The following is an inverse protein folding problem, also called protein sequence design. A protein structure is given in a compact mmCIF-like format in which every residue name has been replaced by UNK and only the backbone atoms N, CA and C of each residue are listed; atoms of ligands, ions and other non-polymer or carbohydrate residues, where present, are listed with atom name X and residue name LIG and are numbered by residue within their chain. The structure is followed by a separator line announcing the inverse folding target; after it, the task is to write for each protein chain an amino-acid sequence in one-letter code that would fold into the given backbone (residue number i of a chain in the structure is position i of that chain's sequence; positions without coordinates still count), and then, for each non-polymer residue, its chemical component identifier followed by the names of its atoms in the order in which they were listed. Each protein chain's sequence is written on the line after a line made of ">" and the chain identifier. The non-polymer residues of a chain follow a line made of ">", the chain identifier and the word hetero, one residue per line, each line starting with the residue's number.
data_IF_831996864439
#
_entry.id   IF_831996864439
#
_cell.length_a   1.000
_cell.length_b   1.000
_cell.length_c   1.000
_cell.angle_alpha   90.00
_cell.angle_beta   90.00
_cell.angle_gamma   90.00
#
_symmetry.space_group_name_H-M   'P 1'
#
loop_
_entity.id
_entity.type
_entity.pdbx_description
1 polymer ?
#
# COMPACT_ATOMS: atom_id res chain seq x y z
N UNK A 1 -22.76 -3.63 16.37
CA UNK A 1 -21.52 -2.86 16.10
C UNK A 1 -22.28 -2.39 14.63
N UNK A 2 -21.92 -1.60 14.09
CA UNK A 2 -23.01 -1.43 12.47
C UNK A 2 -22.03 -1.95 11.29
N UNK A 3 -20.45 -2.54 11.32
CA UNK A 3 -19.72 -3.14 10.71
C UNK A 3 -19.02 -4.52 11.43
N UNK A 4 -18.86 -5.50 10.51
CA UNK A 4 -18.53 -6.58 11.24
C UNK A 4 -17.66 -7.25 9.88
N UNK A 5 -16.19 -7.54 10.22
CA UNK A 5 -15.55 -8.35 8.91
C UNK A 5 -15.83 -9.42 8.54
N UNK A 6 -16.22 -9.97 7.30
CA UNK A 6 -16.54 -11.64 6.89
C UNK A 6 -18.28 -11.70 6.64
N UNK A 7 -18.72 -10.43 7.72
CA UNK A 7 -20.69 -10.17 7.32
C UNK A 7 -20.93 -9.49 6.12
N UNK A 8 -20.38 -7.61 6.35
CA UNK A 8 -20.84 -6.81 5.56
C UNK A 8 -19.39 -6.25 5.46
N UNK A 9 -18.14 -6.60 5.88
CA UNK A 9 -17.14 -5.70 5.29
C UNK A 9 -16.06 -6.94 4.74
N UNK A 10 -15.18 -6.85 3.60
CA UNK A 10 -14.39 -8.10 3.25
C UNK A 10 -15.42 -9.15 2.70
N UNK A 11 -16.73 -9.00 2.16
CA UNK A 11 -17.33 -10.30 1.87
C UNK A 11 -16.81 -10.82 0.58
N UNK A 12 -16.55 -10.43 -0.13
CA UNK A 12 -15.99 -11.11 -1.87
C UNK A 12 -15.40 -12.64 -1.65
N UNK A 13 -16.19 -13.79 -1.91
CA UNK A 13 -15.33 -14.88 -2.05
C UNK A 13 -14.32 -15.42 -2.29
N UNK A 14 -13.50 -15.50 -1.23
CA UNK A 14 -11.86 -16.17 -1.67
C UNK A 14 -11.60 -17.72 -0.88
N UNK A 15 -10.96 -17.93 -1.02
CA UNK A 15 -9.60 -18.78 -0.31
C UNK A 15 -8.16 -18.37 0.11
N UNK A 16 -7.80 -18.60 1.54
CA UNK A 16 -6.56 -19.03 1.66
C UNK A 16 -5.43 -19.38 0.85
N UNK A 17 -4.90 -19.44 0.00
CA UNK A 17 -3.85 -20.42 -0.63
C UNK A 17 -2.68 -20.33 -0.19
N UNK A 18 -2.15 -19.82 0.83
CA UNK A 18 -0.90 -19.90 1.53
C UNK A 18 -0.56 -19.29 2.52
N UNK A 19 -0.72 -20.01 3.33
CA UNK A 19 -0.30 -19.18 5.00
C UNK A 19 1.66 -19.48 5.15
N UNK A 20 1.73 -18.26 5.91
CA UNK A 20 3.10 -18.10 6.37
C UNK A 20 2.73 -17.15 7.90
N UNK A 21 4.43 -17.34 8.46
CA UNK A 21 3.89 -16.66 9.48
C UNK A 21 3.84 -15.31 9.16
N UNK A 22 3.98 -14.32 8.24
CA UNK A 22 4.36 -13.39 7.67
C UNK A 22 2.89 -12.84 6.67
N UNK A 23 2.28 -13.69 6.57
CA UNK A 23 1.13 -13.03 5.33
C UNK A 23 0.32 -14.36 5.38
N UNK A 24 -0.93 -14.05 5.42
CA UNK A 24 -1.75 -15.20 4.27
C UNK A 24 -2.43 -14.27 2.60
N UNK A 25 -2.30 -15.50 1.62
CA UNK A 25 -2.39 -15.10 0.25
C UNK A 25 -3.74 -15.58 -0.15
N UNK A 26 -4.69 -14.56 -0.32
CA UNK A 26 -5.96 -14.89 -0.58
C UNK A 26 -6.11 -14.68 -2.13
N UNK A 27 -6.62 -16.12 -2.28
CA UNK A 27 -7.43 -15.93 -3.79
C UNK A 27 -9.02 -15.97 -4.16
N UNK A 28 -9.64 -14.72 -4.60
CA UNK A 28 -10.86 -14.81 -5.14
C UNK A 28 -11.52 -15.64 -5.87
N UNK A 29 -12.48 -16.03 -5.76
CA UNK A 29 -13.50 -16.71 -6.59
C UNK A 29 -13.59 -15.76 -8.00
N UNK A 30 -13.20 -16.04 -9.15
CA UNK A 30 -13.76 -15.49 -10.36
C UNK A 30 -15.48 -15.80 -10.50
N UNK A 31 -15.63 -14.43 -10.91
CA UNK A 31 -17.56 -14.36 -10.98
C UNK A 31 -17.17 -14.23 -12.79
N UNK A 32 -16.81 -14.43 -13.81
CA UNK A 32 -16.77 -14.54 -15.03
C UNK A 32 -16.36 -15.93 -16.12
N UNK A 33 -17.03 -16.58 -16.89
CA UNK A 33 -16.96 -17.88 -17.57
C UNK A 33 -15.72 -18.00 -18.14
N UNK A 34 -14.61 -17.24 -17.63
CA UNK A 34 -13.27 -17.18 -18.36
C UNK A 34 -12.46 -15.65 -17.88
N UNK A 35 -11.45 -16.30 -17.44
CA UNK A 35 -10.20 -15.00 -16.71
C UNK A 35 -9.22 -14.66 -17.36
N UNK A 36 -8.52 -13.25 -17.39
CA UNK A 36 -7.45 -13.25 -18.17
C UNK A 36 -6.10 -14.10 -17.61
N UNK A 37 -5.26 -14.51 -18.79
CA UNK A 37 -4.62 -15.48 -18.32
C UNK A 37 -3.62 -14.93 -16.98
N UNK A 38 -2.93 -14.13 -17.19
CA UNK A 38 -1.92 -13.27 -16.42
C UNK A 38 -2.69 -12.79 -14.80
N UNK A 39 -2.64 -13.64 -13.98
CA UNK A 39 -2.92 -13.06 -12.63
C UNK A 39 -2.64 -11.49 -11.84
N UNK A 40 -3.32 -11.18 -10.94
CA UNK A 40 -3.19 -9.72 -10.60
C UNK A 40 -3.01 -10.19 -9.17
N UNK A 41 -1.43 -9.54 -8.58
CA UNK A 41 -1.11 -9.82 -7.47
C UNK A 41 -1.42 -8.32 -6.78
N UNK A 42 -1.98 -8.22 -5.73
CA UNK A 42 -2.29 -7.02 -4.73
C UNK A 42 -1.61 -6.84 -3.43
N UNK A 43 -0.88 -6.19 -3.51
CA UNK A 43 0.27 -5.87 -2.04
C UNK A 43 -0.12 -4.34 -1.41
N UNK A 44 -1.14 -4.74 -0.56
CA UNK A 44 -1.44 -3.39 0.60
C UNK A 44 -0.66 -3.33 1.22
N UNK A 45 -0.85 -2.20 2.03
CA UNK A 45 0.28 -1.43 3.02
C UNK A 45 0.60 -2.77 4.30
N UNK A 46 1.87 -2.51 4.79
CA UNK A 46 1.55 -3.55 5.95
C UNK A 46 1.42 -2.84 7.19
N UNK A 47 1.08 -2.06 6.83
CA UNK A 47 0.67 -0.81 8.32
C UNK A 47 -1.09 -0.65 8.71
N UNK A 48 -1.27 -1.69 7.39
CA UNK A 48 -3.22 -1.78 7.63
C UNK A 48 -3.91 -2.73 7.20
N UNK A 49 -4.95 -2.99 7.48
CA UNK A 49 -6.03 -4.13 6.90
C UNK A 49 -5.40 -4.45 5.42
N UNK A 50 -6.05 -5.21 4.67
CA UNK A 50 -5.87 -5.71 3.14
C UNK A 50 -7.21 -5.26 2.86
N UNK A 51 -8.32 -5.11 3.23
CA UNK A 51 -9.75 -5.22 3.20
C UNK A 51 -10.24 -3.69 2.88
N UNK A 52 -8.95 -2.92 3.11
CA UNK A 52 -9.31 -1.38 1.86
C UNK A 52 -9.96 -1.79 0.81
N UNK A 53 -8.73 -2.79 0.15
CA UNK A 53 -9.56 -3.13 -1.18
C UNK A 53 -10.47 -4.25 -1.09
N UNK A 54 -11.08 -4.38 -0.28
CA UNK A 54 -12.41 -5.35 -0.23
C UNK A 54 -13.42 -4.91 0.69
N UNK A 55 -13.98 -3.69 0.26
CA UNK A 55 -13.95 -2.99 1.53
C UNK A 55 -15.64 -3.08 1.95
N UNK A 56 -16.58 -3.20 1.05
CA UNK A 56 -18.23 -3.31 0.91
C UNK A 56 -18.82 -3.60 -0.64
N UNK A 57 -19.58 -4.58 -0.34
CA UNK A 57 -20.55 -4.79 -1.89
C UNK A 57 -20.96 -3.28 -2.56
N UNK A 58 -20.30 -2.97 -3.54
CA UNK A 58 -20.07 -1.82 -4.95
C UNK A 58 -19.06 -0.96 -4.21
N UNK A 59 -18.27 -1.20 -3.64
CA UNK A 59 -17.21 -0.49 -3.02
C UNK A 59 -15.53 -1.54 -2.89
N UNK A 60 -15.77 -2.23 -3.50
CA UNK A 60 -14.57 -3.34 -3.65
C UNK A 60 -13.81 -3.45 -4.77
N UNK A 61 -12.39 -2.93 -5.06
CA UNK A 61 -11.71 -2.74 -6.16
C UNK A 61 -11.47 -4.39 -6.52
N UNK A 62 -11.73 -5.61 -5.50
CA UNK A 62 -11.49 -6.77 -5.73
C UNK A 62 -12.64 -7.04 -6.57
N UNK A 63 -14.01 -6.99 -6.09
CA UNK A 63 -15.32 -6.99 -6.49
C UNK A 63 -15.30 -6.51 -8.48
N UNK A 64 -14.97 -5.17 -8.43
CA UNK A 64 -14.79 -4.32 -9.70
C UNK A 64 -13.86 -5.82 -10.90
N UNK A 65 -12.83 -5.65 -9.81
CA UNK A 65 -11.47 -6.94 -10.80
C UNK A 65 -11.82 -7.99 -11.78
N UNK A 66 -12.50 -8.75 -10.66
CA UNK A 66 -13.42 -9.99 -10.52
C UNK A 66 -14.26 -9.85 -11.80
N UNK A 67 -15.25 -8.92 -11.81
CA UNK A 67 -16.36 -8.70 -13.42
C UNK A 67 -16.06 -8.14 -14.23
N UNK A 68 -14.24 -7.47 -14.12
CA UNK A 68 -13.40 -7.61 -15.53
C UNK A 68 -12.67 -9.03 -16.05
N UNK A 69 -12.86 -9.94 -15.17
CA UNK A 69 -12.26 -11.08 -15.52
C UNK A 69 -11.15 -11.25 -15.37
N UNK A 70 -10.32 -10.76 -14.16
CA UNK A 70 -9.49 -10.62 -13.85
C UNK A 70 -9.09 -11.66 -12.81
N UNK A 71 -7.84 -12.64 -12.57
CA UNK A 71 -7.19 -13.34 -11.32
C UNK A 71 -6.81 -12.99 -10.29
N UNK A 72 -7.66 -12.60 -9.21
CA UNK A 72 -7.47 -11.52 -8.24
C UNK A 72 -7.05 -12.58 -7.23
N UNK A 73 -5.36 -11.64 -6.85
CA UNK A 73 -4.81 -12.52 -5.58
C UNK A 73 -4.24 -11.34 -4.56
N UNK A 74 -4.58 -11.47 -2.74
CA UNK A 74 -4.52 -10.14 -2.14
C UNK A 74 -3.54 -10.66 -0.77
N UNK A 75 -2.32 -9.99 -0.85
CA UNK A 75 -1.72 -10.29 0.58
C UNK A 75 -2.79 -9.96 1.68
N UNK A 76 -2.81 -10.28 3.10
CA UNK A 76 -2.82 -10.49 3.95
C UNK A 76 -1.87 -10.38 4.83
N UNK A 77 -1.12 -9.15 5.44
CA UNK A 77 -0.02 -9.03 6.37
C UNK A 77 -0.59 -9.57 7.80
N UNK A 78 -0.35 -10.42 8.24
CA UNK A 78 -0.30 -10.10 9.83
C UNK A 78 -0.24 -9.22 10.74
N UNK A 79 -1.10 -8.80 11.50
CA UNK A 79 -0.60 -7.97 12.35
C UNK A 79 0.39 -8.15 13.56
N UNK A 80 1.79 -7.91 13.17
CA UNK A 80 2.97 -8.35 14.57
C UNK A 80 2.21 -7.80 15.88
N UNK A 81 3.73 -8.74 16.93
CA UNK A 81 3.66 -8.88 17.88
C UNK A 81 5.58 -8.68 18.34
N UNK A 82 5.74 -8.42 19.42
CA UNK A 82 6.96 -8.23 19.62
C UNK A 82 8.34 -9.48 19.36
N UNK A 83 8.01 -10.38 19.33
CA UNK A 83 8.34 -11.45 18.60
C UNK A 83 9.16 -11.01 16.98
N UNK A 84 7.96 -10.52 16.36
CA UNK A 84 8.35 -10.45 15.26
C UNK A 84 9.08 -9.28 14.80
N UNK A 85 9.75 -8.49 15.44
CA UNK A 85 10.35 -7.18 15.75
C UNK A 85 11.23 -6.67 14.56
N UNK A 86 12.13 -7.87 14.22
CA UNK A 86 13.17 -7.87 13.42
C UNK A 86 12.61 -8.35 11.74
N UNK A 87 11.21 -8.16 11.58
CA UNK A 87 10.75 -8.06 10.41
C UNK A 87 10.57 -6.27 9.76
N UNK A 88 11.68 -6.43 8.94
CA UNK A 88 12.55 -5.28 8.05
C UNK A 88 12.25 -5.13 6.97
N UNK A 89 12.59 -4.81 5.88
CA UNK A 89 12.13 -4.11 4.59
C UNK A 89 12.59 -5.59 3.42
N UNK A 90 13.57 -6.24 4.05
CA UNK A 90 13.83 -7.48 3.53
C UNK A 90 12.90 -8.63 3.72
N UNK A 91 12.37 -8.82 5.28
CA UNK A 91 11.66 -9.72 5.33
C UNK A 91 10.45 -9.64 4.20
N UNK A 92 9.67 -8.49 4.29
CA UNK A 92 8.37 -8.26 3.15
C UNK A 92 8.94 -8.12 1.86
N UNK A 93 9.86 -7.88 1.62
CA UNK A 93 10.62 -8.19 0.07
C UNK A 93 10.53 -9.24 0.15
N UNK A 94 10.78 -10.24 0.41
CA UNK A 94 11.02 -11.80 0.56
C UNK A 94 9.38 -12.24 0.95
N UNK A 95 8.46 -12.04 1.51
CA UNK A 95 7.40 -12.42 1.44
C UNK A 95 6.53 -12.10 -0.16
N UNK A 96 6.86 -11.09 -0.22
CA UNK A 96 6.08 -10.34 -1.56
C UNK A 96 6.78 -11.40 -2.97
N UNK A 97 8.08 -11.58 -2.87
CA UNK A 97 8.73 -12.63 -4.06
C UNK A 97 7.97 -13.95 -3.78
N UNK A 98 7.99 -14.39 -2.60
CA UNK A 98 7.16 -15.33 -2.13
C UNK A 98 5.79 -15.73 -2.63
N UNK A 99 4.80 -14.77 -2.39
CA UNK A 99 3.52 -14.17 -2.75
C UNK A 99 3.62 -14.57 -4.61
N UNK A 100 4.47 -13.90 -4.94
CA UNK A 100 4.50 -13.82 -6.81
C UNK A 100 4.81 -15.38 -7.04
N UNK A 101 5.65 -15.93 -6.49
CA UNK A 101 5.99 -17.31 -6.84
C UNK A 101 4.69 -18.15 -6.65
N UNK A 102 4.23 -18.45 -5.57
CA UNK A 102 2.89 -19.11 -5.27
C UNK A 102 1.80 -18.38 -6.11
N UNK A 103 1.31 -17.49 -6.43
CA UNK A 103 0.28 -16.83 -7.11
C UNK A 103 1.09 -17.88 -8.70
N UNK A 104 1.88 -17.30 -9.32
CA UNK A 104 2.57 -17.93 -10.34
C UNK A 104 2.14 -19.55 -10.89
N UNK A 105 2.77 -19.91 -9.57
CA UNK A 105 2.33 -21.81 -9.46
C UNK A 105 0.85 -22.20 -9.09
N UNK A 106 -0.01 -21.37 -8.76
CA UNK A 106 -1.41 -21.89 -8.85
C UNK A 106 -1.97 -21.75 -10.14
N UNK A 107 -1.83 -20.21 -10.79
CA UNK A 107 -2.54 -20.00 -12.21
C UNK A 107 -1.44 -20.58 -13.35
N UNK A 108 -0.32 -21.67 -12.72
CA UNK A 108 0.63 -21.65 -14.51
C UNK A 108 0.90 -20.57 -15.22
N UNK A 109 0.85 -19.38 -14.76
CA UNK A 109 1.18 -18.31 -15.65
C UNK A 109 2.39 -17.75 -15.49
N UNK A 110 3.55 -17.95 -16.56
CA UNK A 110 4.76 -17.45 -16.57
C UNK A 110 5.23 -16.31 -15.98
N UNK A 111 3.63 -15.42 -16.00
CA UNK A 111 4.05 -13.69 -16.20
C UNK A 111 2.69 -13.45 -15.33
N UNK A 112 2.98 -12.57 -13.88
CA UNK A 112 2.02 -11.92 -13.25
C UNK A 112 1.80 -10.16 -13.51
N UNK A 113 0.63 -9.69 -13.15
CA UNK A 113 0.68 -7.83 -12.81
C UNK A 113 0.58 -7.66 -11.12
N UNK A 114 1.27 -6.58 -10.86
CA UNK A 114 1.09 -6.57 -9.55
C UNK A 114 0.90 -5.35 -9.75
N UNK A 115 -0.30 -4.80 -8.10
CA UNK A 115 -0.98 -3.74 -7.73
C UNK A 115 -0.67 -3.29 -6.56
N UNK A 116 0.00 -2.62 -6.65
CA UNK A 116 0.92 -2.38 -5.15
C UNK A 116 0.44 -0.85 -4.90
N UNK A 117 0.00 -0.43 -3.41
CA UNK A 117 -0.71 0.69 -2.65
C UNK A 117 0.48 1.30 -1.45
N UNK A 118 0.90 2.24 -1.15
CA UNK A 118 1.38 3.18 -0.40
C UNK A 118 2.41 2.23 0.00
N UNK A 119 2.73 2.25 1.19
CA UNK A 119 3.59 1.61 1.75
C UNK A 119 4.12 0.14 0.97
N UNK A 120 3.12 -0.76 0.57
CA UNK A 120 2.86 -2.11 0.12
C UNK A 120 3.97 -1.70 -1.42
N UNK A 121 4.20 -0.54 -2.24
CA UNK A 121 4.31 0.01 -3.36
C UNK A 121 5.70 0.23 -3.45
N UNK A 122 6.15 0.93 -2.39
CA UNK A 122 7.66 1.14 -2.08
C UNK A 122 8.43 -0.24 -2.14
N UNK A 123 8.03 -1.10 -0.91
CA UNK A 123 8.73 -2.08 -0.83
C UNK A 123 8.72 -3.25 -1.60
N UNK A 124 7.62 -3.58 -2.57
CA UNK A 124 6.99 -4.30 -4.01
C UNK A 124 8.58 -3.68 -4.69
N UNK A 125 8.34 -1.94 -5.21
CA UNK A 125 9.59 -1.39 -6.54
C UNK A 125 10.71 -1.91 -5.78
N UNK A 126 11.19 -1.76 -4.39
CA UNK A 126 12.86 -2.52 -3.88
C UNK A 126 12.93 -3.92 -4.25
N UNK A 127 11.78 -4.76 -3.94
CA UNK A 127 12.09 -6.15 -4.81
C UNK A 127 11.91 -6.45 -6.05
N UNK A 128 11.15 -5.47 -6.82
CA UNK A 128 11.49 -5.68 -8.75
C UNK A 128 13.15 -5.07 -8.50
N UNK A 129 13.79 -4.06 -7.86
CA UNK A 129 15.13 -3.68 -8.75
C UNK A 129 16.07 -4.75 -8.17
N UNK A 130 15.40 -5.70 -6.90
CA UNK A 130 16.49 -6.89 -6.51
C UNK A 130 16.37 -8.02 -7.66
N UNK A 131 14.98 -8.30 -8.25
CA UNK A 131 14.66 -9.26 -8.80
C UNK A 131 15.63 -8.92 -10.47
N UNK A 132 15.36 -7.50 -10.43
CA UNK A 132 16.00 -7.40 -11.85
C UNK A 132 17.85 -7.23 -12.03
N UNK A 133 18.13 -7.54 -10.80
CA UNK A 133 19.75 -7.62 -10.46
C UNK A 133 19.65 -9.39 -10.76
N UNK A 134 18.82 -10.10 -9.79
CA UNK A 134 18.95 -11.52 -10.43
C UNK A 134 18.78 -11.90 -11.52
N UNK A 135 18.13 -11.17 -12.67
CA UNK A 135 17.60 -11.64 -13.81
C UNK A 135 16.58 -12.06 -13.80
N UNK A 136 15.60 -11.82 -12.78
CA UNK A 136 14.12 -12.60 -12.94
C UNK A 136 13.11 -11.14 -13.11
N UNK A 137 13.38 -10.52 -13.47
CA UNK A 137 12.40 -9.23 -12.78
C UNK A 137 11.34 -9.36 -14.79
N UNK A 138 11.25 -10.12 -15.42
CA UNK A 138 10.88 -10.40 -16.37
C UNK A 138 9.41 -11.32 -16.12
N UNK A 139 9.28 -12.29 -14.83
CA UNK A 139 7.81 -12.27 -14.75
C UNK A 139 6.49 -11.46 -13.85
N UNK A 140 7.73 -10.11 -14.05
CA UNK A 140 6.38 -8.87 -13.65
C UNK A 140 5.78 -8.47 -15.12
N UNK A 141 4.73 -8.45 -16.03
CA UNK A 141 4.48 -8.22 -16.95
C UNK A 141 4.04 -6.47 -16.83
N UNK A 142 3.55 -6.37 -15.67
CA UNK A 142 3.14 -4.24 -15.69
C UNK A 142 3.10 -4.03 -13.56
N UNK A 143 3.12 -3.42 -14.00
CA UNK A 143 3.35 -2.94 -12.16
C UNK A 143 2.23 -1.46 -12.20
N UNK A 144 0.97 -1.60 -11.26
CA UNK A 144 0.21 -0.36 -10.77
C UNK A 144 0.61 -0.12 -9.53
N UNK A 145 1.20 1.50 -9.48
CA UNK A 145 1.41 1.47 -7.99
C UNK A 145 0.35 2.77 -7.80
N UNK A 146 -0.18 2.83 -6.65
CA UNK A 146 -0.95 3.77 -5.83
C UNK A 146 -0.57 4.38 -5.00
N UNK A 147 -0.56 5.61 -4.80
CA UNK A 147 -0.63 6.47 -3.63
C UNK A 147 1.05 6.28 -3.13
N UNK A 148 1.55 5.40 -3.79
CA UNK A 148 3.03 5.61 -2.89
C UNK A 148 3.91 6.21 -3.57
N UNK A 149 5.02 6.82 -2.63
CA UNK A 149 6.23 7.57 -2.98
C UNK A 149 7.20 7.45 -2.36
N UNK A 150 7.88 7.22 -4.29
CA UNK A 150 9.43 6.62 -3.87
C UNK A 150 10.22 7.74 -3.42
N UNK A 151 9.64 9.07 -4.72
CA UNK A 151 10.73 10.12 -4.10
C UNK A 151 10.58 10.86 -3.06
N UNK A 152 11.34 10.64 -2.01
CA UNK A 152 10.98 10.76 -0.59
C UNK A 152 11.83 12.24 -0.03
N UNK A 153 12.13 13.32 -1.37
CA UNK A 153 12.75 14.55 -1.37
C UNK A 153 11.87 15.02 -1.06
N UNK A 154 10.56 14.80 -1.93
CA UNK A 154 9.21 15.72 -2.36
C UNK A 154 8.16 15.07 -1.16
N UNK A 155 8.62 14.11 -0.28
CA UNK A 155 7.48 13.52 0.32
C UNK A 155 6.38 14.59 1.26
N UNK A 156 6.90 15.73 1.65
CA UNK A 156 6.10 16.91 2.38
C UNK A 156 6.12 16.94 3.32
N UNK A 157 5.31 17.27 4.10
CA UNK A 157 5.19 17.50 5.64
C UNK A 157 5.79 16.40 6.44
N UNK A 158 5.43 15.01 5.90
CA UNK A 158 5.53 13.38 6.70
C UNK A 158 6.72 13.53 7.09
N UNK A 159 7.99 14.12 5.72
CA UNK A 159 9.66 13.90 6.22
C UNK A 159 9.67 15.11 6.48
N UNK A 160 9.10 16.71 6.38
CA UNK A 160 10.15 17.39 6.73
C UNK A 160 9.95 17.65 8.41
N UNK A 161 9.28 16.76 9.25
CA UNK A 161 9.57 16.75 10.81
C UNK A 161 10.37 15.73 11.05
N UNK A 162 10.89 15.05 10.57
CA UNK A 162 12.68 14.34 10.73
C UNK A 162 13.29 14.43 10.50
N UNK A 163 14.03 15.43 11.51
CA UNK A 163 15.29 15.90 11.64
C UNK A 163 16.28 14.18 12.70
N UNK A 164 17.58 14.04 12.39
CA UNK A 164 17.68 12.78 13.33
C UNK A 164 18.05 12.61 14.66
N UNK A 165 17.27 13.97 15.44
CA UNK A 165 17.37 13.30 16.32
C UNK A 165 16.05 12.85 16.84
N UNK A 166 14.91 13.40 16.67
CA UNK A 166 13.49 13.08 16.67
C UNK A 166 13.16 11.56 16.10
N UNK A 167 14.10 11.63 14.66
CA UNK A 167 13.78 9.94 14.03
C UNK A 167 14.64 9.02 14.92
N UNK A 168 15.82 9.50 15.69
CA UNK A 168 16.04 8.37 16.73
C UNK A 168 15.85 8.31 17.65
N UNK A 169 15.00 9.28 18.56
CA UNK A 169 13.94 9.02 19.23
C UNK A 169 12.90 8.24 18.87
N UNK A 170 12.34 8.46 17.86
CA UNK A 170 10.80 7.42 17.63
C UNK A 170 11.42 5.29 17.25
N UNK A 171 12.59 5.99 16.58
CA UNK A 171 13.41 4.75 16.74
C UNK A 171 13.32 3.80 17.82
N UNK A 172 14.25 4.31 18.74
CA UNK A 172 13.61 4.06 20.28
C UNK A 172 12.75 3.72 20.80
N UNK A 173 11.78 4.46 20.88
CA UNK A 173 10.61 3.96 21.15
C UNK A 173 10.25 2.73 20.81
N UNK A 174 9.78 2.32 18.89
CA UNK A 174 8.97 0.97 18.65
C UNK A 174 10.65 -0.25 18.85
N UNK A 175 11.68 0.45 19.00
CA UNK A 175 12.34 -0.50 19.62
C UNK A 175 12.60 -1.31 20.60
N UNK A 176 12.52 -0.50 21.56
CA UNK A 176 11.88 -0.78 23.55
C UNK A 176 10.87 -1.83 23.42
N UNK A 177 9.67 -1.75 22.21
CA UNK A 177 8.70 -2.58 22.26
C UNK A 177 8.59 -3.37 21.67
N UNK A 178 8.94 -3.25 20.54
CA UNK A 178 9.22 -4.54 19.62
C UNK A 178 8.62 -4.47 17.91
N UNK A 179 7.51 -3.13 18.25
CA UNK A 179 6.64 -2.63 17.25
C UNK A 179 6.17 -1.32 17.83
N UNK A 180 5.61 -0.20 16.25
CA UNK A 180 5.07 0.59 17.15
C UNK A 180 3.60 0.72 16.38
N UNK A 181 2.80 1.30 17.90
CA UNK A 181 1.08 0.77 17.86
C UNK A 181 0.77 1.65 16.48
N UNK A 182 -0.54 0.76 15.58
CA UNK A 182 -1.42 1.32 15.15
C UNK A 182 -1.96 2.84 15.23
N UNK A 183 -2.13 2.90 16.77
CA UNK A 183 -3.04 3.83 16.83
C UNK A 183 -2.11 5.43 17.30
N UNK A 184 -0.67 4.97 17.03
CA UNK A 184 0.28 6.18 17.32
C UNK A 184 0.40 6.83 16.10
N UNK A 185 0.03 5.86 14.90
CA UNK A 185 0.61 6.22 13.32
C UNK A 185 -0.40 6.67 12.86
N UNK A 186 -2.27 6.20 13.63
CA UNK A 186 -3.34 6.43 13.11
C UNK A 186 -3.63 8.53 13.75
N UNK A 187 -2.82 8.47 14.73
CA UNK A 187 -3.00 9.90 15.25
C UNK A 187 -1.94 10.75 14.91
N UNK A 188 -0.54 10.41 14.57
CA UNK A 188 0.08 11.08 13.37
C UNK A 188 -1.10 11.75 12.08
N UNK A 189 -0.94 10.52 11.38
CA UNK A 189 -2.08 10.68 10.35
C UNK A 189 -3.54 11.87 10.33
N UNK A 190 -3.74 11.79 11.24
CA UNK A 190 -5.08 13.08 11.89
C UNK A 190 -4.83 14.03 12.22
N UNK A 191 -3.38 13.83 12.98
CA UNK A 191 -2.63 15.52 13.25
C UNK A 191 -2.08 16.44 11.50
N UNK A 192 -2.11 15.15 10.32
CA UNK A 192 -1.62 15.97 9.27
C UNK A 192 -3.24 16.60 8.76
N UNK A 193 -4.46 16.14 9.09
CA UNK A 193 -5.52 17.18 8.93
C UNK A 193 -6.36 17.34 9.79
N UNK A 194 -6.13 18.46 11.04
CA UNK A 194 -6.57 18.41 12.08
C UNK A 194 -8.10 19.13 12.15
N UNK A 195 -8.25 19.63 11.02
CA UNK A 195 -9.70 20.26 11.05
C UNK A 195 -10.74 18.87 10.28
N UNK A 196 -9.96 18.45 9.94
CA UNK A 196 -11.73 17.46 9.08
C UNK A 196 -11.30 16.23 10.15
N UNK A 197 -10.67 16.29 10.23
CA UNK A 197 -10.08 14.61 11.34
C UNK A 197 -10.35 14.71 12.50
N UNK A 198 -10.12 15.39 13.32
CA UNK A 198 -10.21 16.36 15.01
C UNK A 198 -11.37 17.13 15.12
N UNK A 199 -11.13 18.27 14.63
CA UNK A 199 -12.10 19.88 15.29
C UNK A 199 -13.24 19.14 13.98
N UNK A 200 -13.60 18.83 13.28
CA UNK A 200 -15.14 18.87 12.63
C UNK A 200 -15.51 17.99 13.59
N UNK A 201 -15.24 16.56 13.86
CA UNK A 201 -15.88 15.88 15.00
C UNK A 201 -16.12 16.32 16.66
N UNK A 202 -15.52 17.03 16.77
CA UNK A 202 -15.50 17.62 18.05
C UNK A 202 -16.82 18.66 17.89
N UNK A 203 -16.65 19.38 17.17
CA UNK A 203 -17.92 20.50 16.75
C UNK A 203 -19.16 19.90 16.30
N UNK A 204 -19.12 18.92 15.34
CA UNK A 204 -20.62 18.47 15.07
C UNK A 204 -21.29 17.34 16.21
N UNK A 205 -20.31 16.39 16.22
CA UNK A 205 -20.39 15.01 17.35
C UNK A 205 -20.60 15.49 18.96
N UNK A 206 -19.64 16.10 19.30
CA UNK A 206 -19.35 16.57 20.94
C UNK A 206 -20.45 17.83 21.08
N UNK A 207 -20.12 19.01 20.52
CA UNK A 207 -20.71 20.37 21.10
C UNK A 207 -22.10 19.98 19.96
N UNK A 208 -22.10 19.65 18.89
CA UNK A 208 -23.74 20.09 18.26
C UNK A 208 -24.35 18.63 19.18
N UNK A 209 -23.86 17.52 19.15
CA UNK A 209 -24.83 16.07 19.61
C UNK A 209 -24.94 15.50 18.24
N UNK A 210 -24.56 15.74 17.35
CA UNK A 210 -24.78 14.62 16.18
C UNK A 210 -24.09 13.39 15.98
N UNK A 211 -25.35 12.78 15.74
CA UNK A 211 -24.86 11.05 15.38
C UNK A 211 -23.60 11.28 14.52
N UNK A 212 -22.35 10.31 15.04
CA UNK A 212 -21.07 10.13 14.03
C UNK A 212 -22.11 9.30 12.97
N UNK A 213 -21.96 10.08 11.62
CA UNK A 213 -21.77 8.97 10.38
C UNK A 213 -21.59 7.80 10.39
N UNK A 214 -22.26 6.72 10.32
CA UNK A 214 -21.65 5.10 9.94
C UNK A 214 -20.51 4.86 8.42
N UNK A 215 -19.79 5.08 8.58
CA UNK A 215 -18.86 4.71 7.35
C UNK A 215 -18.00 3.66 7.74
N UNK A 216 -17.63 2.61 6.69
CA UNK A 216 -17.27 1.35 6.53
C UNK A 216 -15.44 1.67 6.38
N UNK A 217 -14.89 3.04 5.81
CA UNK A 217 -13.89 3.88 5.81
C UNK A 217 -13.17 3.66 6.64
N UNK A 218 -14.01 4.55 7.66
CA UNK A 218 -13.64 4.76 9.23
C UNK A 218 -13.57 3.49 10.22
N UNK A 219 -14.61 2.89 9.77
CA UNK A 219 -13.92 1.15 10.64
C UNK A 219 -12.91 0.53 10.28
N UNK A 220 -12.55 0.67 8.91
CA UNK A 220 -11.28 0.06 8.35
C UNK A 220 -9.95 1.21 8.85
N UNK A 221 -10.08 2.09 9.33
CA UNK A 221 -9.23 3.16 9.70
C UNK A 221 -8.97 2.93 11.02
N UNK A 222 -10.30 2.38 11.93
CA UNK A 222 -9.47 2.04 13.23
C UNK A 222 -9.33 1.16 13.74
N UNK A 223 -9.61 -0.18 12.52
CA UNK A 223 -8.95 -1.58 12.44
C UNK A 223 -7.37 -1.26 12.22
N UNK A 224 -6.50 -0.69 12.98
CA UNK A 224 -5.14 -0.47 13.14
C UNK A 224 -4.33 -1.96 13.04
N UNK A 225 -3.20 -1.60 12.33
CA UNK A 225 -1.93 -3.08 12.56
C UNK A 225 -0.95 -1.85 12.63
N UNK A 226 -0.05 -2.64 13.81
CA UNK A 226 1.06 -2.61 14.25
C UNK A 226 2.40 -2.50 13.32
N UNK A 227 3.42 -1.83 13.25
CA UNK A 227 4.67 -1.76 12.50
C UNK A 227 5.16 -2.27 13.32
N UNK A 228 6.34 -3.01 13.05
CA UNK A 228 7.36 -4.06 13.94
C UNK A 228 8.14 -2.64 13.79
N UNK A 229 9.00 -3.05 14.49
CA UNK A 229 10.02 -1.93 15.48
C UNK A 229 11.54 -1.85 13.99
N UNK A 230 11.85 -3.01 13.43
CA UNK A 230 12.95 -3.02 12.24
C UNK A 230 11.82 -2.39 10.81
N UNK A 231 10.85 -2.66 10.78
CA UNK A 231 10.35 -2.05 9.39
C UNK A 231 9.95 -0.26 9.98
N UNK A 232 9.82 0.29 10.40
CA UNK A 232 9.60 1.39 11.71
C UNK A 232 11.05 1.77 11.33
N UNK A 233 12.34 1.49 11.71
CA UNK A 233 13.35 1.90 11.20
C UNK A 233 13.61 2.22 9.75
N UNK A 234 13.36 1.33 9.31
CA UNK A 234 13.71 1.34 7.81
C UNK A 234 12.88 2.37 6.73
N UNK A 235 11.88 2.52 7.71
CA UNK A 235 10.99 3.47 6.73
C UNK A 235 11.26 4.79 7.33
N UNK A 236 12.30 5.17 8.76
CA UNK A 236 12.22 6.26 9.01
C UNK A 236 13.61 6.60 8.44
N UNK A 237 14.93 6.00 8.76
CA UNK A 237 16.04 5.99 8.35
C UNK A 237 15.67 6.49 6.06
N UNK A 238 14.98 5.53 5.87
CA UNK A 238 14.69 5.45 4.28
C UNK A 238 14.54 7.41 3.88
N UNK A 239 13.33 8.07 4.85
CA UNK A 239 12.77 9.51 4.68
C UNK A 239 13.69 10.16 5.05
N UNK A 240 14.55 9.91 6.10
CA UNK A 240 15.59 10.91 6.74
C UNK A 240 16.82 11.01 5.52
N UNK A 241 17.38 10.18 4.79
CA UNK A 241 17.95 9.64 3.77
C UNK A 241 17.59 10.48 2.51
N UNK A 242 16.76 10.52 2.43
CA UNK A 242 16.13 10.14 0.75
C UNK A 242 16.68 9.27 0.05
N UNK A 243 16.62 7.73 0.83
CA UNK A 243 17.70 7.08 -0.11
C UNK A 243 17.21 6.13 -0.96
N UNK A 244 15.82 5.93 -1.41
CA UNK A 244 15.16 5.25 -2.50
C UNK A 244 15.42 6.04 -3.84
N UNK A 245 15.36 7.42 -3.71
CA UNK A 245 15.78 8.26 -5.04
C UNK A 245 16.91 7.96 -5.41
N UNK A 246 18.00 7.84 -4.69
CA UNK A 246 19.67 8.06 -4.78
C UNK A 246 20.10 6.46 -5.14
N UNK A 247 20.44 6.28 -6.27
CA UNK A 247 20.61 5.09 -6.72
C UNK A 247 21.78 4.49 -5.78
N UNK A 248 21.64 3.01 -5.65
CA UNK A 248 22.49 2.19 -4.57
C UNK A 248 22.81 2.65 -3.34
N UNK A 249 21.68 3.71 -2.79
CA UNK A 249 21.90 3.78 -1.17
C UNK A 249 20.54 3.66 -0.22
N UNK A 250 19.65 2.84 -1.19
CA UNK A 250 18.77 2.11 -0.35
C UNK A 250 19.14 0.24 -0.35
N UNK A 251 18.78 -0.61 0.29
CA UNK A 251 19.74 -2.29 0.03
C UNK A 251 18.09 -2.52 0.54
N UNK A 252 18.11 -3.88 -0.75
CA UNK A 252 16.53 -4.86 -0.79
C UNK A 252 17.45 -6.41 -0.48
N UNK A 253 17.71 -7.22 0.54
CA UNK A 253 17.57 -8.23 0.16
C UNK A 253 19.32 -8.51 -0.33
N UNK A 254 20.44 -7.69 0.24
CA UNK A 254 21.59 -7.58 -0.62
C UNK A 254 22.00 -6.39 -1.94
N UNK A 255 21.10 -6.62 -2.11
CA UNK A 255 20.91 -5.84 -3.68
C UNK A 255 20.86 -4.29 -3.46
N UNK A 256 21.92 -3.47 -4.21
CA UNK A 256 21.83 -1.65 -3.80
C UNK A 256 20.59 -1.56 -5.00
N UNK A 257 19.60 -0.56 -4.46
CA UNK A 257 18.48 -0.73 -5.53
C UNK A 257 18.52 0.39 -6.22
N UNK A 258 18.75 0.70 -7.12
CA UNK A 258 18.20 1.47 -8.39
C UNK A 258 17.14 0.89 -9.55
N UNK A 259 16.08 2.20 -8.69
CA UNK A 259 14.97 2.17 -9.35
C UNK A 259 14.69 2.64 -10.65
N UNK A 260 15.92 3.22 -11.48
CA UNK A 260 15.73 2.89 -12.97
C UNK A 260 16.00 2.41 -13.44
N UNK A 261 16.16 0.64 -12.65
CA UNK A 261 16.82 -0.74 -13.39
C UNK A 261 15.35 -1.07 -13.42
N UNK A 262 13.81 -0.64 -13.19
CA UNK A 262 12.84 -1.17 -12.75
C UNK A 262 12.42 -0.89 -14.20
N UNK A 263 12.21 -1.60 -15.42
CA UNK A 263 11.86 -0.99 -16.89
C UNK A 263 10.71 -2.00 -16.73
N UNK A 264 10.05 -2.19 -15.65
CA UNK A 264 8.44 -2.82 -15.66
C UNK A 264 7.36 -1.81 -16.00
N UNK A 265 6.42 -1.57 -17.66
CA UNK A 265 5.74 -0.72 -17.72
C UNK A 265 4.80 -0.57 -16.36
N UNK A 266 4.47 0.87 -16.01
CA UNK A 266 4.04 0.95 -14.75
C UNK A 266 2.82 2.21 -14.99
N UNK A 267 1.57 2.05 -14.37
CA UNK A 267 0.40 3.00 -14.35
C UNK A 267 0.52 3.28 -12.82
N UNK A 268 0.26 4.33 -12.97
CA UNK A 268 0.55 5.75 -11.22
C UNK A 268 -0.53 5.93 -11.22
N UNK A 269 -1.24 6.35 -9.63
CA UNK A 269 -1.79 6.80 -8.64
C UNK A 269 -1.74 7.50 -8.05
N UNK A 270 -2.75 8.94 -8.21
CA UNK A 270 -2.18 9.69 -7.37
C UNK A 270 -4.07 10.32 -6.68
N UNK A 271 -3.72 11.02 -5.97
CA UNK A 271 -4.88 11.53 -5.41
C UNK A 271 -4.54 13.43 -5.15
N UNK A 272 -5.64 14.17 -5.48
CA UNK A 272 -5.28 15.78 -5.51
C UNK A 272 -5.29 16.00 -4.45
N UNK A 273 -6.40 15.58 -3.42
CA UNK A 273 -6.50 15.95 -2.11
C UNK A 273 -5.71 15.10 -0.93
N UNK A 274 -4.91 14.17 -1.47
CA UNK A 274 -4.30 13.15 -0.89
C UNK A 274 -3.01 14.11 0.11
N UNK A 275 -3.11 14.48 1.55
CA UNK A 275 -2.60 14.67 2.39
C UNK A 275 -1.55 14.09 2.95
N UNK A 276 -1.34 12.15 2.96
CA UNK A 276 -0.58 11.55 3.10
C UNK A 276 0.89 11.23 2.37
N UNK A 277 0.44 11.06 0.93
CA UNK A 277 1.24 10.70 0.02
C UNK A 277 0.97 11.96 -1.61
N UNK A 278 1.72 13.16 -1.09
CA UNK A 278 1.41 14.17 -2.04
C UNK A 278 1.26 14.12 -3.32
N UNK A 279 0.44 14.18 -4.43
CA UNK A 279 0.45 14.13 -5.45
C UNK A 279 1.43 14.15 -6.36
N UNK A 280 2.31 15.39 -6.39
CA UNK A 280 3.85 15.87 -7.00
C UNK A 280 4.80 14.79 -6.28
N UNK A 281 4.59 14.03 -4.94
CA UNK A 281 5.40 13.16 -5.01
C UNK A 281 5.57 11.66 -5.40
N UNK A 282 3.95 11.36 -5.65
CA UNK A 282 3.77 10.47 -6.58
C UNK A 282 4.19 10.26 -7.92
N UNK A 283 4.12 11.56 -8.28
CA UNK A 283 4.57 12.27 -9.78
C UNK A 283 6.14 12.05 -9.67
N UNK A 284 6.56 12.56 -8.64
CA UNK A 284 8.47 12.46 -8.92
C UNK A 284 8.58 10.66 -9.10
N UNK A 285 7.69 9.76 -8.34
CA UNK A 285 8.29 8.53 -8.52
C UNK A 285 8.08 8.03 -10.00
N UNK A 286 7.26 8.49 -10.58
CA UNK A 286 7.70 8.20 -12.47
C UNK A 286 8.67 8.47 -12.77
N UNK A 287 9.49 9.23 -12.70
CA UNK A 287 10.77 10.04 -12.76
C UNK A 287 12.02 9.03 -12.71
N UNK A 288 11.45 8.36 -11.67
CA UNK A 288 12.37 7.56 -10.59
C UNK A 288 12.41 5.99 -11.70
N UNK A 289 11.28 5.75 -12.65
CA UNK A 289 11.47 4.28 -12.76
C UNK A 289 12.20 3.98 -14.24
N UNK A 290 12.20 3.23 -14.32
CA UNK A 290 13.02 2.81 -15.85
C UNK A 290 12.18 2.84 -17.06
N UNK A 291 10.60 1.56 -16.85
CA UNK A 291 10.06 1.63 -17.52
C UNK A 291 8.91 2.72 -18.34
N UNK A 292 7.93 2.70 -19.29
CA UNK A 292 7.30 3.69 -19.63
C UNK A 292 6.13 3.63 -18.37
N UNK A 293 5.80 4.88 -18.08
CA UNK A 293 4.92 5.55 -17.11
C UNK A 293 3.47 5.94 -17.50
N UNK A 294 2.59 5.25 -17.15
CA UNK A 294 1.45 5.80 -17.61
C UNK A 294 1.03 6.86 -15.94
N UNK A 295 0.49 8.09 -15.50
CA UNK A 295 0.03 8.31 -14.65
C UNK A 295 -0.84 9.24 -14.38
N UNK A 296 -1.68 8.63 -13.63
CA UNK A 296 -3.23 8.99 -13.26
C UNK A 296 -3.80 9.92 -12.09
N UNK A 297 -3.78 11.19 -12.16
CA UNK A 297 -4.05 12.01 -11.35
C UNK A 297 -6.01 12.34 -10.98
N UNK A 298 -6.47 11.48 -9.72
CA UNK A 298 -7.87 11.57 -9.01
C UNK A 298 -7.81 13.02 -8.52
N UNK A 299 -9.19 13.49 -8.37
CA UNK A 299 -9.51 14.68 -7.68
C UNK A 299 -10.22 13.67 -5.88
N UNK A 300 -9.76 12.83 -5.63
CA UNK A 300 -10.01 12.55 -4.70
C UNK A 300 -8.64 12.32 -3.39
N UNK A 301 -8.56 11.91 -2.20
CA UNK A 301 -7.99 12.02 -1.17
C UNK A 301 -7.07 10.51 -0.84
N UNK A 302 -6.29 10.24 -0.27
CA UNK A 302 -5.37 8.75 -0.18
C UNK A 302 -6.28 7.43 -0.32
N UNK A 303 -7.00 7.01 0.54
CA UNK A 303 -7.99 6.07 0.34
C UNK A 303 -8.84 6.22 -0.73
N UNK A 304 -9.53 6.78 -1.28
CA UNK A 304 -10.50 6.98 -2.27
C UNK A 304 -9.76 6.95 -3.07
N UNK A 305 -8.63 7.82 -3.88
CA UNK A 305 -7.68 7.18 -4.94
C UNK A 305 -8.03 5.79 -5.59
N UNK A 306 -8.02 5.08 -4.83
CA UNK A 306 -7.61 3.67 -4.76
C UNK A 306 -9.11 2.85 -4.96
N UNK A 307 -10.20 3.26 -3.78
CA UNK A 307 -10.94 2.53 -3.89
C UNK A 307 -12.66 3.46 -4.57
N UNK A 308 -12.41 4.25 -4.82
CA UNK A 308 -13.61 5.39 -5.62
C UNK A 308 -14.30 4.21 -6.52
N UNK A 309 -15.73 3.98 -6.53
CA UNK A 309 -16.09 3.31 -7.78
C UNK A 309 -16.14 3.36 -8.62
N UNK A 310 -16.32 2.96 -9.81
CA UNK A 310 -16.53 3.49 -11.18
C UNK A 310 -17.87 3.69 -11.09
N UNK A 311 -17.92 5.07 -11.83
CA UNK A 311 -19.23 5.79 -11.78
C UNK A 311 -20.42 6.68 -10.80
N UNK A 312 -18.88 6.77 -9.51
CA UNK A 312 -19.09 8.07 -8.96
C UNK A 312 -19.22 9.50 -9.40
N UNK A 313 -20.29 9.82 -9.32
CA UNK A 313 -20.56 11.03 -10.33
C UNK A 313 -19.53 12.85 -9.85
N UNK A 314 -19.01 12.40 -8.62
CA UNK A 314 -18.37 13.12 -8.17
C UNK A 314 -16.69 12.80 -8.49
N UNK A 315 -16.38 11.89 -8.62
CA UNK A 315 -14.54 11.21 -9.27
C UNK A 315 -14.41 12.00 -10.72
N UNK A 316 -13.41 12.40 -10.15
CA UNK A 316 -12.59 13.14 -11.79
C UNK A 316 -11.38 12.72 -11.59
N UNK A 317 -11.31 12.77 -12.97
CA UNK A 317 -9.27 12.18 -13.31
C UNK A 317 -8.99 12.55 -14.56
N UNK A 318 -7.74 12.79 -14.45
CA UNK A 318 -6.70 13.10 -15.80
C UNK A 318 -5.55 12.02 -15.84
N UNK A 319 -5.58 11.52 -16.97
CA UNK A 319 -3.90 10.76 -17.45
C UNK A 319 -3.32 11.21 -18.40
N UNK A 320 -2.15 10.77 -18.16
CA UNK A 320 -0.87 11.81 -18.87
C UNK A 320 0.20 10.75 -19.25
N UNK A 321 0.43 10.63 -20.16
CA UNK A 321 1.62 9.42 -21.10
C UNK A 321 3.30 10.15 -20.64
N UNK A 322 4.08 9.62 -19.84
CA UNK A 322 5.19 10.14 -19.74
C UNK A 322 6.24 9.29 -20.90
#
# INVERSE_FOLDING_TARGET
>A
DAFEVGKNLAITPGSVVQRTEMFELIQYQPTTKTVYRRPLLVIPPMINKFYAVDLAPGRSLVEFLLAQGHQVFVISWRNPTAEHRDWGFDSYGSAIIDAMATTRKITKSKKLNLFATCSGGIVTTMALAHLKAQGELEQVSALGLAVAVLDQEHAGLATAALNENTAKAAIAVSASRGFLDGRHLAEAFAWLRPNDLIWSYWVNNYLLGRTPPKFDVLFWNADTTRMTAALHKDFVEMGVHSSLGKPGKAVMLGTKVDLKTVDTDTYAVAGIADHICPWSAVYGTTQLLGGDVKFALSSSGHVAAIINPPGNPKAKFRVADD
#
